data_IF_616247435406
#
_entry.id   IF_616247435406
#
_cell.length_a   1.000
_cell.length_b   1.000
_cell.length_c   1.000
_cell.angle_alpha   90.00
_cell.angle_beta   90.00
_cell.angle_gamma   90.00
#
_symmetry.space_group_name_H-M   'P 1'
#
loop_
_entity.id
_entity.type
_entity.pdbx_description
1 polymer ?
#
# COMPACT_ATOMS: atom_id res chain seq x y z
N UNK A 1 -21.36 -30.03 40.02
CA UNK A 1 -22.76 -30.39 40.44
C UNK A 1 -24.12 -30.02 40.11
N UNK A 2 -24.80 -30.89 39.38
CA UNK A 2 -26.18 -30.33 38.84
C UNK A 2 -25.89 -30.37 37.40
N UNK A 3 -25.70 -30.66 36.35
CA UNK A 3 -26.68 -31.69 35.62
C UNK A 3 -28.20 -30.95 35.53
N UNK A 4 -28.36 -30.78 34.10
CA UNK A 4 -29.73 -31.48 33.53
C UNK A 4 -29.96 -31.88 31.68
N UNK A 5 -29.40 -32.71 31.59
CA UNK A 5 -30.29 -33.61 30.29
C UNK A 5 -31.27 -33.47 30.09
N UNK A 6 -31.55 -33.35 28.42
CA UNK A 6 -33.05 -34.14 28.52
C UNK A 6 -33.02 -34.98 26.67
N UNK A 7 -33.46 -35.86 27.26
CA UNK A 7 -33.40 -37.40 26.13
C UNK A 7 -34.45 -37.45 24.94
N UNK A 8 -34.34 -37.35 24.12
CA UNK A 8 -34.66 -38.69 22.76
C UNK A 8 -36.57 -38.54 22.85
N UNK A 9 -36.71 -38.35 21.46
CA UNK A 9 -38.20 -38.20 20.96
C UNK A 9 -37.88 -39.31 19.42
N UNK A 10 -37.52 -40.31 19.40
CA UNK A 10 -38.02 -41.19 17.88
C UNK A 10 -39.04 -41.75 17.83
N UNK A 11 -39.87 -41.58 16.96
CA UNK A 11 -40.77 -42.41 16.76
C UNK A 11 -41.29 -42.66 14.81
N UNK A 12 -41.18 -43.35 15.16
CA UNK A 12 -41.67 -44.13 13.55
C UNK A 12 -43.25 -43.69 12.77
N UNK A 13 -42.97 -43.26 11.64
CA UNK A 13 -43.82 -43.65 10.49
C UNK A 13 -43.10 -43.90 9.16
N UNK A 14 -43.79 -45.02 8.59
CA UNK A 14 -43.75 -45.10 7.28
C UNK A 14 -44.63 -44.91 6.35
N UNK A 15 -44.45 -44.86 5.20
CA UNK A 15 -45.22 -45.66 4.14
C UNK A 15 -45.39 -44.45 2.74
N UNK A 16 -44.83 -45.01 1.99
CA UNK A 16 -45.45 -45.07 0.33
C UNK A 16 -45.89 -43.44 0.01
N UNK A 17 -45.04 -42.85 -1.39
CA UNK A 17 -45.12 -43.42 -2.42
C UNK A 17 -44.67 -42.46 -3.39
N UNK A 18 -44.03 -43.15 -4.64
CA UNK A 18 -43.79 -42.37 -5.83
C UNK A 18 -44.47 -41.23 -6.16
N UNK A 19 -43.82 -40.45 -6.89
CA UNK A 19 -44.83 -39.37 -7.55
C UNK A 19 -43.63 -38.13 -8.08
N UNK A 20 -42.71 -37.38 -8.05
CA UNK A 20 -42.34 -36.68 -8.77
C UNK A 20 -40.92 -36.45 -9.17
N UNK A 21 -40.46 -37.44 -10.05
CA UNK A 21 -39.29 -37.45 -10.75
C UNK A 21 -39.25 -37.42 -12.06
N UNK A 22 -40.66 -36.05 -12.65
CA UNK A 22 -40.68 -36.48 -13.92
C UNK A 22 -41.17 -34.82 -14.40
N UNK A 23 -40.69 -33.86 -14.08
CA UNK A 23 -40.83 -32.56 -14.45
C UNK A 23 -39.41 -31.87 -14.13
N UNK A 24 -37.85 -32.34 -13.92
CA UNK A 24 -37.08 -31.72 -13.65
C UNK A 24 -36.01 -32.44 -15.15
N UNK A 25 -36.41 -33.22 -16.03
CA UNK A 25 -36.29 -33.10 -16.68
C UNK A 25 -36.48 -32.54 -18.65
N UNK A 26 -37.27 -31.79 -18.74
CA UNK A 26 -37.66 -30.90 -19.86
C UNK A 26 -37.30 -29.13 -19.75
N UNK A 27 -36.77 -29.27 -18.47
CA UNK A 27 -36.20 -27.85 -18.91
C UNK A 27 -34.87 -27.68 -19.00
N UNK A 28 -33.90 -28.62 -18.91
CA UNK A 28 -32.79 -28.81 -19.36
C UNK A 28 -32.10 -28.78 -21.03
N UNK A 29 -33.21 -29.32 -21.62
CA UNK A 29 -33.47 -29.36 -22.66
C UNK A 29 -33.52 -27.80 -23.96
N UNK A 30 -34.49 -26.91 -23.34
CA UNK A 30 -34.33 -25.73 -24.16
C UNK A 30 -33.40 -24.63 -23.66
N UNK A 31 -32.83 -24.84 -22.71
CA UNK A 31 -31.67 -23.93 -22.23
C UNK A 31 -30.28 -24.04 -23.22
N UNK A 32 -29.96 -25.40 -23.48
CA UNK A 32 -29.61 -25.96 -24.36
C UNK A 32 -29.56 -25.56 -25.84
N UNK A 33 -30.77 -25.99 -26.43
CA UNK A 33 -31.15 -25.26 -27.75
C UNK A 33 -31.10 -23.77 -27.63
N UNK A 34 -31.46 -23.01 -27.07
CA UNK A 34 -31.10 -21.85 -26.64
C UNK A 34 -29.47 -20.99 -26.55
N UNK A 35 -28.59 -22.01 -26.11
CA UNK A 35 -27.54 -21.84 -25.93
C UNK A 35 -26.78 -21.62 -27.82
N UNK A 36 -27.27 -23.23 -28.57
CA UNK A 36 -26.69 -23.65 -29.60
C UNK A 36 -26.60 -22.68 -30.69
N UNK A 37 -28.33 -21.91 -30.64
CA UNK A 37 -28.72 -20.83 -31.23
C UNK A 37 -28.09 -19.83 -31.61
N UNK A 38 -27.55 -19.31 -30.34
CA UNK A 38 -27.04 -18.10 -30.16
C UNK A 38 -25.38 -18.28 -30.13
N UNK A 39 -24.72 -19.03 -30.40
CA UNK A 39 -23.52 -19.86 -30.45
C UNK A 39 -23.07 -19.74 -31.99
N UNK A 40 -23.86 -20.26 -32.94
CA UNK A 40 -23.71 -20.56 -34.05
C UNK A 40 -23.79 -18.72 -34.83
N UNK A 41 -25.02 -18.02 -33.98
CA UNK A 41 -24.65 -17.02 -34.35
C UNK A 41 -24.05 -15.88 -33.81
N UNK A 42 -23.01 -16.17 -32.96
CA UNK A 42 -21.89 -15.17 -32.73
C UNK A 42 -20.44 -15.57 -34.12
N UNK A 43 -20.76 -16.47 -34.61
CA UNK A 43 -19.45 -16.97 -35.40
C UNK A 43 -20.04 -16.45 -36.69
N UNK A 44 -21.59 -16.55 -37.01
CA UNK A 44 -21.75 -15.57 -38.03
C UNK A 44 -21.64 -14.34 -38.27
N UNK A 45 -21.57 -13.53 -37.20
CA UNK A 45 -20.97 -12.14 -36.69
C UNK A 45 -20.06 -11.91 -36.69
N UNK A 46 -19.19 -12.72 -36.72
CA UNK A 46 -17.62 -12.37 -36.68
C UNK A 46 -17.23 -12.31 -38.16
N UNK A 47 -17.90 -13.60 -38.77
CA UNK A 47 -17.46 -13.74 -40.12
C UNK A 47 -17.71 -12.53 -41.38
N UNK A 48 -19.21 -12.06 -40.72
CA UNK A 48 -19.67 -10.78 -40.83
C UNK A 48 -18.99 -9.23 -41.35
N UNK A 49 -17.81 -9.44 -40.01
CA UNK A 49 -16.95 -8.13 -39.94
C UNK A 49 -16.06 -8.08 -41.36
N UNK A 50 -16.48 -9.13 -42.37
CA UNK A 50 -15.40 -8.97 -43.95
C UNK A 50 -16.44 -8.35 -44.93
N UNK A 51 -17.78 -8.40 -44.12
CA UNK A 51 -18.75 -8.38 -45.30
C UNK A 51 -18.48 -6.96 -46.79
N UNK A 52 -18.97 -6.86 -47.82
CA UNK A 52 -18.80 -5.84 -48.64
C UNK A 52 -19.26 -5.38 -48.37
N UNK A 53 -20.45 -4.98 -47.82
CA UNK A 53 -21.35 -3.69 -47.64
C UNK A 53 -21.07 -3.34 -45.89
N UNK A 54 -20.84 -2.13 -45.78
CA UNK A 54 -20.49 -1.19 -44.64
C UNK A 54 -21.33 -0.88 -43.68
N UNK A 55 -22.55 -1.27 -43.99
CA UNK A 55 -23.99 -1.37 -43.12
C UNK A 55 -23.84 -2.85 -42.45
N UNK A 56 -23.82 -3.98 -42.78
CA UNK A 56 -23.92 -5.67 -42.31
C UNK A 56 -22.15 -4.97 -40.94
N UNK A 57 -21.53 -4.71 -42.04
CA UNK A 57 -20.12 -4.36 -40.78
C UNK A 57 -20.41 -3.89 -39.64
N UNK A 58 -21.01 -2.67 -39.62
CA UNK A 58 -21.14 -1.97 -38.70
C UNK A 58 -22.62 -2.27 -37.65
N UNK A 59 -23.31 -3.26 -38.49
CA UNK A 59 -24.78 -3.61 -37.33
C UNK A 59 -23.96 -5.13 -37.06
N UNK A 60 -23.50 -6.05 -37.38
CA UNK A 60 -22.87 -7.15 -36.57
C UNK A 60 -22.08 -6.98 -35.68
N UNK A 61 -21.17 -5.93 -36.12
CA UNK A 61 -19.86 -5.19 -35.02
C UNK A 61 -20.64 -4.65 -33.42
N UNK A 62 -22.04 -3.76 -33.80
CA UNK A 62 -22.87 -3.25 -33.14
C UNK A 62 -23.36 -4.34 -31.99
N UNK A 63 -23.84 -5.36 -32.98
CA UNK A 63 -24.88 -6.78 -31.96
C UNK A 63 -23.79 -7.94 -31.27
N UNK A 64 -22.49 -7.82 -32.01
CA UNK A 64 -21.41 -8.68 -31.22
C UNK A 64 -20.92 -7.65 -29.58
N UNK A 65 -21.03 -6.36 -29.71
CA UNK A 65 -20.80 -5.75 -28.92
C UNK A 65 -22.07 -5.75 -27.81
N UNK A 66 -23.29 -5.55 -28.21
CA UNK A 66 -24.41 -6.02 -27.16
C UNK A 66 -24.03 -7.42 -26.92
N UNK A 67 -23.50 -8.25 -27.29
CA UNK A 67 -23.84 -9.72 -26.87
C UNK A 67 -22.28 -9.47 -25.58
N UNK A 68 -21.15 -9.03 -25.93
CA UNK A 68 -20.17 -8.25 -24.44
C UNK A 68 -20.94 -8.37 -23.13
N UNK A 69 -22.12 -7.37 -23.45
CA UNK A 69 -22.49 -6.87 -22.29
C UNK A 69 -23.75 -7.60 -21.42
N UNK A 70 -23.67 -8.72 -22.27
CA UNK A 70 -24.76 -9.87 -21.62
C UNK A 70 -24.32 -10.74 -20.72
N UNK A 71 -24.89 -11.36 -19.76
CA UNK A 71 -23.64 -12.28 -18.54
C UNK A 71 -23.63 -13.77 -19.50
N UNK A 72 -24.74 -13.89 -20.01
CA UNK A 72 -24.78 -15.03 -20.20
C UNK A 72 -23.98 -15.49 -21.87
N UNK A 73 -23.37 -14.25 -22.92
CA UNK A 73 -23.00 -14.68 -23.96
C UNK A 73 -21.56 -14.20 -24.14
N UNK A 74 -21.27 -13.15 -22.82
CA UNK A 74 -20.12 -12.50 -22.66
C UNK A 74 -18.93 -13.28 -23.13
N UNK A 75 -18.64 -14.42 -22.19
CA UNK A 75 -17.49 -15.58 -21.83
C UNK A 75 -16.87 -15.74 -23.79
N UNK A 76 -17.79 -16.18 -24.02
CA UNK A 76 -17.96 -16.63 -25.62
C UNK A 76 -18.07 -15.66 -26.64
N UNK A 77 -18.98 -14.77 -27.01
CA UNK A 77 -18.65 -13.62 -27.41
C UNK A 77 -17.25 -12.86 -27.44
N UNK A 78 -16.45 -12.97 -26.60
CA UNK A 78 -15.47 -12.50 -26.31
C UNK A 78 -14.20 -13.51 -26.58
N UNK A 79 -14.16 -14.13 -26.18
CA UNK A 79 -13.58 -15.45 -26.86
C UNK A 79 -13.29 -15.70 -28.50
N UNK A 80 -14.45 -15.45 -28.98
CA UNK A 80 -14.88 -15.38 -30.68
C UNK A 80 -14.05 -14.28 -31.25
N UNK A 81 -14.04 -12.93 -30.42
CA UNK A 81 -13.46 -11.60 -30.87
C UNK A 81 -11.95 -12.02 -30.54
N UNK A 82 -11.31 -12.36 -29.82
CA UNK A 82 -10.75 -12.91 -29.39
C UNK A 82 -9.44 -13.79 -30.34
N UNK A 83 -10.25 -15.05 -30.65
CA UNK A 83 -9.63 -15.40 -32.38
C UNK A 83 -10.07 -14.83 -33.41
N UNK A 84 -11.00 -13.71 -33.76
CA UNK A 84 -10.85 -13.21 -34.63
C UNK A 84 -9.76 -12.15 -34.67
N UNK A 85 -9.03 -11.57 -33.33
CA UNK A 85 -7.68 -11.03 -34.29
C UNK A 85 -6.46 -11.79 -34.29
N UNK A 86 -6.60 -12.77 -34.84
CA UNK A 86 -5.85 -13.89 -35.40
C UNK A 86 -6.24 -13.88 -36.71
N UNK A 87 -7.20 -13.34 -37.24
CA UNK A 87 -7.48 -14.58 -38.32
C UNK A 87 -7.09 -13.41 -39.56
N UNK A 88 -6.18 -14.49 -40.87
CA UNK A 88 -5.39 -14.50 -41.88
C UNK A 88 -6.40 -12.66 -42.52
N UNK A 89 -7.31 -12.48 -42.34
CA UNK A 89 -8.26 -11.96 -43.02
C UNK A 89 -8.24 -10.54 -42.51
N UNK A 90 -7.52 -9.37 -43.09
CA UNK A 90 -7.11 -7.99 -42.61
C UNK A 90 -8.49 -7.67 -41.80
N UNK A 91 -9.50 -7.45 -42.50
CA UNK A 91 -10.56 -6.76 -42.62
C UNK A 91 -11.33 -7.00 -41.03
N UNK A 92 -10.70 -8.66 -40.75
CA UNK A 92 -11.86 -9.21 -39.95
C UNK A 92 -10.67 -8.72 -38.89
N UNK A 93 -9.65 -8.64 -38.53
CA UNK A 93 -8.77 -8.87 -37.95
C UNK A 93 -8.82 -7.58 -37.04
N UNK A 94 -8.49 -6.14 -38.12
CA UNK A 94 -8.80 -4.58 -37.61
C UNK A 94 -10.23 -4.30 -37.16
N UNK A 95 -11.35 -5.36 -37.53
CA UNK A 95 -12.30 -4.90 -37.01
C UNK A 95 -12.74 -5.06 -35.83
N UNK A 96 -11.66 -6.84 -35.18
CA UNK A 96 -11.76 -7.55 -34.29
C UNK A 96 -11.69 -6.78 -33.30
N UNK A 97 -10.17 -6.32 -33.73
CA UNK A 97 -9.11 -5.40 -32.80
C UNK A 97 -9.84 -4.49 -32.33
N UNK A 98 -10.15 -3.68 -33.23
CA UNK A 98 -10.95 -2.42 -32.76
C UNK A 98 -12.24 -2.71 -31.57
N UNK A 99 -12.70 -3.12 -31.84
CA UNK A 99 -14.20 -4.17 -31.30
C UNK A 99 -13.60 -4.10 -29.65
N UNK A 100 -12.74 -5.36 -29.69
CA UNK A 100 -12.11 -5.39 -28.60
C UNK A 100 -11.61 -4.54 -27.87
N UNK A 101 -10.99 -2.91 -28.16
CA UNK A 101 -10.94 -2.18 -27.81
C UNK A 101 -11.99 -1.40 -27.30
N UNK A 102 -12.68 -1.49 -27.77
CA UNK A 102 -14.06 -1.26 -26.95
C UNK A 102 -14.68 -1.41 -26.09
N UNK A 103 -14.81 -2.91 -26.08
CA UNK A 103 -15.32 -3.72 -25.06
C UNK A 103 -13.91 -3.41 -23.91
N UNK A 104 -13.11 -3.38 -23.99
CA UNK A 104 -11.94 -3.05 -23.36
C UNK A 104 -12.61 -1.45 -22.37
N UNK A 105 -12.19 -0.60 -23.25
CA UNK A 105 -13.03 -0.06 -22.32
C UNK A 105 -14.30 0.20 -21.94
N UNK A 106 -15.18 0.30 -22.73
CA UNK A 106 -16.59 -0.77 -21.78
C UNK A 106 -16.59 -0.89 -20.57
N UNK A 107 -15.89 -2.25 -20.42
CA UNK A 107 -15.53 -3.11 -18.87
C UNK A 107 -15.49 -2.00 -18.09
N UNK A 108 -13.63 -1.19 -18.80
CA UNK A 108 -13.22 -0.05 -17.80
C UNK A 108 -14.59 0.96 -16.88
N UNK A 109 -14.48 1.81 -17.55
CA UNK A 109 -16.13 2.35 -17.64
C UNK A 109 -16.67 1.99 -16.20
N UNK A 110 -17.54 0.60 -16.58
CA UNK A 110 -18.32 0.25 -15.72
C UNK A 110 -17.99 -0.38 -14.39
N UNK A 111 -16.62 -0.75 -14.55
CA UNK A 111 -15.85 -0.85 -13.56
C UNK A 111 -15.10 0.45 -12.50
N UNK A 112 -14.95 0.86 -13.42
CA UNK A 112 -14.78 2.15 -12.78
C UNK A 112 -15.99 2.64 -12.09
N UNK A 113 -17.28 2.24 -12.67
CA UNK A 113 -18.83 3.22 -11.96
C UNK A 113 -19.04 2.14 -10.44
N UNK A 114 -18.84 0.97 -10.73
CA UNK A 114 -18.96 -0.10 -9.35
C UNK A 114 -17.63 0.08 -8.55
N UNK A 115 -16.62 1.10 -8.43
CA UNK A 115 -15.81 1.07 -8.04
C UNK A 115 -15.92 2.24 -6.88
N UNK A 116 -16.46 3.41 -7.64
CA UNK A 116 -17.42 4.53 -6.77
C UNK A 116 -18.38 4.72 -6.24
N UNK A 117 -18.99 3.14 -6.38
CA UNK A 117 -19.78 2.60 -5.50
C UNK A 117 -19.19 2.13 -4.48
N UNK A 118 -19.50 2.67 -3.20
CA UNK A 118 -19.30 2.12 -2.34
C UNK A 118 -19.67 1.17 -1.47
N UNK A 119 -21.10 0.97 -1.92
CA UNK A 119 -21.91 -0.35 -1.38
C UNK A 119 -21.95 -1.58 -2.22
N UNK A 120 -20.83 -1.54 -3.37
CA UNK A 120 -20.58 -2.35 -4.01
C UNK A 120 -19.14 -3.34 -3.42
N UNK A 121 -19.18 -4.38 -2.59
CA UNK A 121 -18.03 -5.10 -2.04
C UNK A 121 -16.76 -5.01 -2.68
N UNK A 122 -15.27 -4.94 -2.09
CA UNK A 122 -14.15 -4.12 -2.56
C UNK A 122 -13.96 -5.51 -3.36
N UNK A 123 -13.88 -6.50 -3.27
CA UNK A 123 -13.51 -8.04 -3.81
C UNK A 123 -14.40 -8.36 -5.03
N UNK A 124 -15.53 -7.85 -5.48
CA UNK A 124 -16.25 -7.79 -6.30
C UNK A 124 -15.84 -7.02 -7.39
N UNK A 125 -15.18 -5.74 -7.14
CA UNK A 125 -14.18 -5.04 -8.39
C UNK A 125 -13.04 -5.48 -9.29
N UNK A 126 -13.16 -5.66 -10.33
CA UNK A 126 -12.11 -6.34 -11.31
C UNK A 126 -11.26 -5.77 -11.74
N UNK A 127 -10.51 -4.70 -11.43
CA UNK A 127 -9.63 -4.10 -11.90
C UNK A 127 -8.17 -3.98 -12.06
N UNK A 128 -7.26 -4.14 -13.02
CA UNK A 128 -5.89 -4.62 -12.93
C UNK A 128 -5.27 -3.98 -11.92
N UNK A 129 -4.41 -4.65 -10.79
CA UNK A 129 -4.01 -4.01 -9.74
C UNK A 129 -4.64 -3.73 -8.52
N UNK A 130 -5.65 -3.38 -8.78
CA UNK A 130 -6.83 -3.03 -7.38
C UNK A 130 -6.65 -3.56 -6.53
N UNK A 131 -6.43 -4.95 -6.40
CA UNK A 131 -6.30 -5.93 -5.13
C UNK A 131 -5.09 -5.94 -4.38
N UNK A 132 -3.90 -5.27 -4.90
CA UNK A 132 -2.72 -4.80 -4.46
C UNK A 132 -2.79 -3.82 -4.22
N UNK A 133 -3.49 -2.57 -4.80
CA UNK A 133 -3.43 -1.41 -4.45
C UNK A 133 -4.24 -1.36 -3.15
N UNK A 134 -5.58 -2.18 -2.79
CA UNK A 134 -6.49 -2.13 -1.84
C UNK A 134 -6.22 -2.59 -0.65
N UNK A 135 -5.10 -3.64 -0.74
CA UNK A 135 -4.62 -3.80 0.52
C UNK A 135 -3.91 -3.26 1.15
N UNK A 136 -3.33 -2.01 0.77
CA UNK A 136 -2.33 -1.17 1.46
C UNK A 136 -3.12 0.08 1.11
N UNK A 137 -3.99 0.17 0.61
CA UNK A 137 -4.46 2.18 0.59
C UNK A 137 -5.94 1.65 1.35
N UNK A 138 -6.10 0.49 1.42
CA UNK A 138 -7.76 0.60 2.19
C UNK A 138 -8.91 0.26 0.72
N UNK A 139 -10.51 0.41 0.88
CA UNK A 139 -10.99 0.46 0.08
C UNK A 139 -12.01 1.51 0.91
N UNK A 140 -11.78 2.41 1.40
CA UNK A 140 -13.15 3.21 1.76
C UNK A 140 -13.38 4.38 0.41
N UNK A 141 -13.75 5.13 0.36
CA UNK A 141 -14.41 6.06 -0.80
C UNK A 141 -13.14 7.18 -1.07
N UNK A 142 -12.30 7.64 -0.44
CA UNK A 142 -10.82 8.18 -0.86
C UNK A 142 -10.06 7.38 -1.83
N UNK A 143 -9.76 5.73 -1.14
CA UNK A 143 -8.27 5.38 -1.72
C UNK A 143 -9.87 4.72 -3.10
N UNK A 144 -10.64 4.50 -3.33
CA UNK A 144 -11.38 4.21 -4.38
C UNK A 144 -11.24 5.42 -5.26
N UNK A 145 -11.57 6.59 -5.16
CA UNK A 145 -11.26 7.72 -5.85
C UNK A 145 -9.87 7.65 -6.54
N UNK A 146 -9.12 8.04 -5.19
CA UNK A 146 -7.69 7.97 -5.30
C UNK A 146 -7.28 7.19 -6.93
N UNK A 147 -7.67 5.46 -6.57
CA UNK A 147 -7.29 4.44 -7.58
C UNK A 147 -7.81 5.12 -8.76
N UNK A 148 -9.11 5.46 -9.05
CA UNK A 148 -9.50 5.69 -10.25
C UNK A 148 -9.14 6.86 -10.54
N UNK A 149 -8.51 7.82 -10.50
CA UNK A 149 -7.63 8.69 -10.66
C UNK A 149 -6.34 8.01 -10.93
N UNK A 150 -5.93 7.02 -10.23
CA UNK A 150 -4.34 6.72 -10.88
C UNK A 150 -5.01 5.75 -12.38
N UNK A 151 -6.14 4.93 -11.83
CA UNK A 151 -6.29 4.28 -13.65
C UNK A 151 -6.08 5.10 -14.76
N UNK A 152 -7.02 6.00 -14.64
CA UNK A 152 -7.11 7.31 -15.82
C UNK A 152 -6.16 7.75 -16.20
N UNK A 153 -5.16 7.91 -14.95
CA UNK A 153 -3.55 8.75 -15.49
C UNK A 153 -2.99 8.12 -16.34
N UNK A 154 -2.64 6.69 -15.59
CA UNK A 154 -1.20 5.78 -15.83
C UNK A 154 -1.98 4.42 -16.48
N UNK A 155 -2.87 3.81 -16.49
CA UNK A 155 -3.77 2.62 -17.17
C UNK A 155 -2.54 1.62 -17.88
N UNK A 156 -1.78 2.19 -18.57
CA UNK A 156 -0.63 1.34 -18.88
C UNK A 156 0.13 1.24 -17.99
N UNK A 157 0.80 2.00 -17.41
CA UNK A 157 1.58 1.06 -16.22
C UNK A 157 0.64 0.70 -15.07
N UNK A 158 -0.23 0.74 -14.55
CA UNK A 158 -1.15 0.08 -13.81
C UNK A 158 -1.32 -1.32 -14.21
N UNK A 159 -1.99 -1.74 -15.85
CA UNK A 159 -1.49 -3.08 -16.27
C UNK A 159 -0.53 -3.52 -16.58
N UNK A 160 0.48 -3.30 -16.47
CA UNK A 160 2.21 -3.37 -16.40
C UNK A 160 2.38 -4.26 -15.37
N UNK A 161 2.04 -3.31 -13.83
CA UNK A 161 2.03 -3.74 -12.68
C UNK A 161 1.51 -5.15 -12.62
N UNK A 162 -0.20 -5.25 -12.93
CA UNK A 162 -0.97 -6.37 -12.88
C UNK A 162 -0.17 -7.07 -13.29
N UNK A 163 0.34 -7.40 -14.38
CA UNK A 163 1.08 -8.49 -15.32
C UNK A 163 2.61 -9.73 -14.13
N UNK A 164 2.68 -8.62 -13.24
CA UNK A 164 3.81 -9.17 -12.61
C UNK A 164 2.79 -9.39 -11.00
N UNK A 165 1.84 -9.15 -11.16
CA UNK A 165 1.10 -9.28 -9.07
C UNK A 165 0.89 -10.98 -9.18
N UNK A 166 1.26 -11.68 -8.82
CA UNK A 166 0.92 -12.85 -8.44
C UNK A 166 -0.36 -12.94 -7.44
N UNK A 167 -1.38 -11.88 -7.41
CA UNK A 167 -2.46 -12.36 -7.06
C UNK A 167 -3.87 -11.97 -7.83
N UNK A 168 -3.13 -11.62 -9.19
CA UNK A 168 -4.16 -10.66 -9.87
C UNK A 168 -4.62 -12.38 -10.73
N UNK A 169 -5.67 -12.49 -10.93
CA UNK A 169 -6.18 -13.55 -11.71
C UNK A 169 -6.27 -13.15 -13.56
N UNK A 170 -5.31 -13.82 -13.96
CA UNK A 170 -5.09 -13.35 -15.49
C UNK A 170 -6.51 -13.65 -16.31
N UNK A 171 -7.27 -14.32 -16.51
CA UNK A 171 -8.24 -14.59 -16.96
C UNK A 171 -9.14 -13.11 -17.63
N UNK A 172 -8.91 -12.22 -16.81
CA UNK A 172 -10.25 -10.89 -17.43
C UNK A 172 -9.53 -10.50 -18.43
N UNK A 173 -10.33 -10.16 -19.72
CA UNK A 173 -10.22 -9.23 -20.77
C UNK A 173 -9.39 -8.44 -20.35
N UNK A 174 -9.70 -7.41 -19.08
CA UNK A 174 -8.83 -6.13 -18.98
C UNK A 174 -7.25 -6.93 -18.61
N UNK A 175 -6.80 -7.76 -18.63
CA UNK A 175 -5.45 -8.07 -18.38
C UNK A 175 -4.82 -8.88 -19.73
N UNK A 176 -5.53 -9.00 -20.85
CA UNK A 176 -5.11 -9.74 -22.00
C UNK A 176 -4.28 -8.54 -22.93
N UNK A 177 -4.59 -7.32 -23.15
CA UNK A 177 -3.98 -6.84 -24.40
C UNK A 177 -2.94 -5.26 -23.84
N UNK A 178 -2.11 -5.95 -22.61
CA UNK A 178 -1.65 -4.57 -21.97
C UNK A 178 -0.39 -4.24 -23.26
N UNK A 179 0.09 -3.30 -23.69
CA UNK A 179 0.96 -2.36 -24.81
C UNK A 179 2.25 -3.23 -23.93
N UNK A 180 3.11 -3.14 -25.26
CA UNK A 180 4.28 -3.86 -25.02
C UNK A 180 5.43 -2.40 -24.15
N UNK A 181 5.29 -2.36 -22.89
CA UNK A 181 5.24 -1.29 -22.15
C UNK A 181 7.02 -1.40 -21.75
N UNK A 182 7.91 -0.75 -21.99
CA UNK A 182 9.28 -1.13 -21.81
C UNK A 182 9.51 -1.18 -20.47
N UNK A 183 10.06 -2.01 -19.52
CA UNK A 183 10.13 -2.36 -18.32
C UNK A 183 11.48 -0.84 -18.23
N UNK A 184 11.94 -0.20 -18.61
CA UNK A 184 12.88 0.80 -18.14
C UNK A 184 12.09 2.42 -18.70
N UNK A 185 10.73 2.29 -19.46
CA UNK A 185 9.76 3.32 -18.91
C UNK A 185 9.05 3.47 -17.42
N UNK A 186 8.75 2.09 -16.78
CA UNK A 186 8.63 2.11 -15.64
C UNK A 186 9.25 2.35 -14.53
N UNK A 187 10.58 2.04 -15.00
CA UNK A 187 11.73 2.09 -13.42
C UNK A 187 12.13 3.90 -13.66
N UNK A 188 11.76 4.46 -14.83
CA UNK A 188 12.12 5.81 -14.65
C UNK A 188 10.62 6.85 -14.47
N UNK A 189 9.30 6.02 -14.20
CA UNK A 189 8.10 6.95 -14.14
C UNK A 189 8.33 6.62 -12.03
N UNK A 190 8.84 5.42 -11.88
CA UNK A 190 8.70 5.37 -10.76
C UNK A 190 9.96 5.07 -10.19
N UNK A 191 10.62 6.53 -10.26
CA UNK A 191 11.85 6.62 -9.76
C UNK A 191 11.66 7.92 -8.66
N UNK A 192 11.78 7.35 -7.15
CA UNK A 192 11.52 8.81 -6.35
C UNK A 192 12.07 10.20 -6.13
N UNK A 193 12.90 9.95 -6.77
CA UNK A 193 14.16 11.11 -6.98
C UNK A 193 13.02 12.19 -8.22
N UNK A 194 12.36 11.84 -9.05
CA UNK A 194 11.66 12.35 -10.35
C UNK A 194 10.45 13.00 -9.63
N UNK A 195 9.48 11.74 -8.87
CA UNK A 195 8.02 12.24 -8.39
C UNK A 195 7.99 13.52 -7.90
N UNK A 196 7.13 14.80 -8.29
CA UNK A 196 6.99 15.50 -7.69
C UNK A 196 6.15 15.25 -6.22
N UNK A 197 6.44 16.09 -4.79
CA UNK A 197 5.88 16.20 -3.53
C UNK A 197 4.31 16.02 -3.87
N UNK A 198 3.76 16.99 -4.91
CA UNK A 198 2.33 16.63 -4.67
C UNK A 198 1.66 15.77 -5.58
N UNK A 199 2.44 14.81 -6.10
CA UNK A 199 2.30 13.90 -7.18
C UNK A 199 1.65 12.50 -6.12
N UNK A 200 0.58 12.34 -5.26
CA UNK A 200 -0.27 11.64 -5.24
C UNK A 200 -0.30 10.59 -5.62
N UNK A 201 -0.72 10.29 -7.06
CA UNK A 201 -1.00 9.19 -7.92
C UNK A 201 0.36 8.34 -7.95
N UNK A 202 1.17 9.31 -8.53
CA UNK A 202 2.67 8.07 -8.91
C UNK A 202 3.18 8.05 -7.82
N UNK A 203 3.36 8.66 -6.55
CA UNK A 203 3.61 8.17 -5.00
C UNK A 203 3.34 7.13 -4.69
N UNK A 204 1.49 7.18 -5.00
CA UNK A 204 0.82 5.96 -4.31
C UNK A 204 1.09 4.80 -5.49
N UNK A 205 1.60 5.21 -7.10
CA UNK A 205 1.71 3.65 -7.83
C UNK A 205 3.22 2.76 -7.28
N UNK A 206 4.03 4.02 -6.97
CA UNK A 206 5.41 3.66 -6.73
C UNK A 206 5.86 2.66 -4.93
N UNK A 207 4.69 3.01 -4.32
CA UNK A 207 5.28 2.79 -2.87
C UNK A 207 4.07 0.84 -3.25
N UNK A 208 3.02 1.00 -4.11
CA UNK A 208 2.66 -0.15 -4.11
C UNK A 208 3.41 -1.01 -4.78
N UNK A 209 4.15 -1.04 -6.09
CA UNK A 209 5.07 -1.56 -6.76
C UNK A 209 6.71 -1.46 -5.75
N UNK A 210 6.66 -0.77 -5.08
CA UNK A 210 7.96 -1.26 -4.63
C UNK A 210 7.94 -2.37 -2.95
N UNK A 211 7.18 -3.49 -3.58
CA UNK A 211 7.23 -4.40 -2.60
C UNK A 211 8.21 -5.36 -3.33
N UNK A 212 8.89 -6.50 -2.90
CA UNK A 212 10.03 -7.51 -3.07
C UNK A 212 9.29 -8.59 -3.61
N UNK A 213 8.08 -8.71 -3.83
CA UNK A 213 7.25 -9.57 -3.86
C UNK A 213 7.04 -9.30 -5.77
N UNK A 214 7.57 -8.28 -6.04
CA UNK A 214 6.98 -8.22 -7.65
C UNK A 214 8.65 -8.54 -7.98
N UNK A 215 8.50 -9.33 -9.18
CA UNK A 215 9.70 -9.77 -10.32
C UNK A 215 10.10 -8.70 -10.61
N UNK A 216 9.93 -7.29 -10.80
CA UNK A 216 10.28 -6.74 -11.66
C UNK A 216 11.69 -5.69 -11.67
N UNK A 217 12.73 -6.65 -10.65
CA UNK A 217 14.23 -6.12 -10.58
C UNK A 217 14.51 -4.66 -9.75
N UNK A 218 13.06 -4.02 -9.35
CA UNK A 218 12.79 -2.93 -8.67
C UNK A 218 13.28 -2.84 -7.32
N UNK A 219 14.02 -4.32 -6.85
CA UNK A 219 14.73 -4.24 -5.86
C UNK A 219 15.71 -3.19 -5.12
N UNK A 220 16.23 -2.08 -5.72
CA UNK A 220 16.85 -1.14 -5.35
C UNK A 220 16.08 -0.02 -5.08
N UNK A 221 14.73 -0.31 -5.49
CA UNK A 221 13.90 1.15 -4.94
C UNK A 221 13.35 1.27 -3.33
N UNK A 222 13.67 -0.06 -2.75
CA UNK A 222 13.43 0.22 -1.62
C UNK A 222 14.39 0.87 -0.46
N UNK A 223 15.47 1.11 -0.69
CA UNK A 223 17.01 1.67 -0.08
C UNK A 223 16.76 3.16 -0.73
N UNK A 224 15.75 3.81 -1.69
CA UNK A 224 16.13 4.97 -2.08
C UNK A 224 14.74 5.47 -2.07
N UNK A 225 14.06 4.79 -2.14
CA UNK A 225 12.75 5.10 -1.60
C UNK A 225 12.97 5.93 0.11
N UNK A 226 13.07 4.69 0.86
CA UNK A 226 13.77 5.23 2.02
C UNK A 226 14.82 6.58 2.56
N UNK A 227 15.22 6.35 2.04
CA UNK A 227 16.48 7.49 1.39
C UNK A 227 15.31 8.93 1.28
N UNK A 228 14.53 8.89 0.06
CA UNK A 228 13.77 9.90 -0.10
C UNK A 228 12.60 10.71 0.40
N UNK A 229 12.21 9.33 0.88
CA UNK A 229 10.79 9.65 2.14
C UNK A 229 11.16 9.76 3.62
N UNK A 230 12.89 9.70 4.54
CA UNK A 230 13.08 10.44 5.50
C UNK A 230 14.04 11.64 4.99
N UNK A 231 14.18 12.45 4.02
CA UNK A 231 14.34 13.71 3.78
C UNK A 231 13.05 14.57 4.42
N UNK A 232 13.25 15.56 4.34
CA UNK A 232 12.22 16.78 4.65
C UNK A 232 11.34 17.23 3.19
N UNK A 233 12.04 17.22 2.75
CA UNK A 233 11.89 18.12 1.64
C UNK A 233 11.40 16.48 0.13
N UNK A 234 11.41 15.30 0.43
CA UNK A 234 11.55 14.36 0.07
C UNK A 234 10.10 13.37 0.16
N UNK A 235 9.73 13.09 -0.95
CA UNK A 235 8.22 11.92 -0.58
C UNK A 235 6.96 12.46 -1.02
N UNK A 236 6.03 11.97 -0.47
CA UNK A 236 4.75 13.00 -1.02
C UNK A 236 4.36 13.67 0.09
N UNK A 237 3.44 14.83 -0.30
CA UNK A 237 2.84 16.04 0.67
C UNK A 237 2.22 15.31 1.29
N UNK A 238 1.60 15.43 3.13
CA UNK A 238 1.18 14.87 3.68
C UNK A 238 0.25 16.50 3.99
N UNK A 239 -1.39 16.29 3.63
CA UNK A 239 -2.08 17.41 3.77
C UNK A 239 -2.89 17.09 4.60
N UNK A 240 -4.37 17.73 4.98
CA UNK A 240 -5.81 17.54 5.28
C UNK A 240 -6.74 16.96 4.61
N UNK A 241 -6.08 16.29 3.60
CA UNK A 241 -7.06 16.04 2.15
C UNK A 241 -7.04 14.18 2.30
N UNK A 242 -8.23 13.72 1.84
CA UNK A 242 -8.45 12.49 1.43
C UNK A 242 -7.60 11.48 1.24
N UNK A 243 -6.43 12.01 -0.27
CA UNK A 243 -6.15 11.79 -0.72
C UNK A 243 -4.81 11.52 0.06
N UNK A 244 -4.14 12.45 1.31
CA UNK A 244 -3.46 12.49 2.19
C UNK A 244 -3.43 11.23 2.89
N UNK A 245 -4.68 11.20 3.75
CA UNK A 245 -5.09 10.15 4.35
C UNK A 245 -5.20 8.65 3.48
N UNK A 246 -4.95 8.77 2.34
CA UNK A 246 -4.72 7.38 2.01
C UNK A 246 -3.13 7.03 1.74
N UNK A 247 -2.73 8.34 1.41
CA UNK A 247 -0.81 8.58 1.41
C UNK A 247 -0.45 8.06 2.65
N UNK A 248 -1.11 8.35 3.78
CA UNK A 248 -0.10 8.14 4.71
C UNK A 248 -0.72 6.10 5.20
N UNK A 249 -2.00 5.89 4.72
CA UNK A 249 -2.17 4.37 5.12
C UNK A 249 -1.09 3.28 4.03
N UNK A 250 -0.51 3.92 3.09
CA UNK A 250 0.13 3.33 1.83
C UNK A 250 1.48 3.23 2.39
N UNK A 251 1.73 4.44 2.94
CA UNK A 251 3.40 4.66 3.65
C UNK A 251 3.46 3.51 4.73
N UNK A 252 2.19 3.79 5.65
CA UNK A 252 2.61 3.19 6.60
C UNK A 252 2.56 1.42 6.81
N UNK A 253 1.57 1.07 5.50
CA UNK A 253 1.93 -0.42 5.17
C UNK A 253 3.06 -0.88 4.06
N UNK A 254 4.02 0.29 3.84
CA UNK A 254 4.84 -0.26 2.93
C UNK A 254 6.08 -0.27 4.20
N UNK A 255 6.14 0.60 5.21
CA UNK A 255 6.93 0.44 6.21
C UNK A 255 6.76 -1.00 6.87
N UNK A 256 5.26 -1.28 7.30
CA UNK A 256 5.08 -2.24 8.02
C UNK A 256 5.81 -3.58 7.12
N UNK A 257 6.09 -3.92 5.83
CA UNK A 257 6.61 -4.84 4.89
C UNK A 257 8.51 -4.62 4.90
N UNK A 258 8.11 -3.54 5.39
CA UNK A 258 9.82 -3.70 5.03
C UNK A 258 10.58 -3.87 6.25
N UNK A 259 10.80 -5.57 6.48
CA UNK A 259 11.53 -6.17 7.47
C UNK A 259 13.00 -6.42 7.52
N UNK A 260 13.79 -6.18 6.17
CA UNK A 260 14.93 -6.54 5.85
C UNK A 260 15.85 -5.34 5.75
N UNK A 261 15.80 -4.61 5.84
CA UNK A 261 16.87 -3.61 4.80
C UNK A 261 17.64 -2.92 6.68
N UNK A 262 17.80 -3.16 7.92
CA UNK A 262 18.21 -3.04 8.89
C UNK A 262 18.25 -1.42 9.25
N UNK A 263 17.57 -0.04 8.16
CA UNK A 263 17.40 0.81 8.50
C UNK A 263 16.77 1.40 9.26
N UNK A 264 16.25 0.75 10.74
CA UNK A 264 15.19 1.00 11.53
C UNK A 264 15.10 2.48 12.09
N UNK A 265 16.07 3.42 11.84
CA UNK A 265 15.64 4.98 12.06
C UNK A 265 15.23 5.42 11.27
N UNK A 266 15.74 5.37 10.34
CA UNK A 266 14.96 5.98 9.06
C UNK A 266 13.61 5.50 8.73
N UNK A 267 13.03 4.38 9.30
CA UNK A 267 11.22 3.80 8.98
C UNK A 267 11.49 4.35 9.95
N UNK A 268 11.89 4.70 11.63
CA UNK A 268 11.43 5.39 12.57
C UNK A 268 10.76 7.18 11.99
N UNK A 269 11.84 7.79 11.66
CA UNK A 269 11.59 8.98 10.87
C UNK A 269 10.60 9.30 9.70
N UNK A 270 10.54 8.01 8.85
CA UNK A 270 9.24 8.21 8.27
C UNK A 270 8.37 7.84 8.99
N UNK A 271 7.94 6.85 9.20
CA UNK A 271 6.60 6.56 10.44
C UNK A 271 6.20 8.36 10.99
N UNK A 272 7.06 8.83 11.87
CA UNK A 272 7.13 10.26 12.07
C UNK A 272 6.74 10.98 11.74
N UNK A 273 6.97 10.74 10.34
CA UNK A 273 7.14 12.57 9.09
C UNK A 273 5.45 12.04 8.52
N UNK A 274 4.63 10.81 8.56
CA UNK A 274 3.64 10.45 8.00
C UNK A 274 2.58 10.19 8.40
N UNK A 275 2.81 10.27 10.19
CA UNK A 275 1.94 10.49 11.22
C UNK A 275 1.82 8.90 11.66
N UNK A 276 2.44 8.06 11.02
CA UNK A 276 1.95 6.71 10.93
C UNK A 276 2.19 5.95 12.75
N UNK A 277 1.36 6.62 13.55
CA UNK A 277 1.86 6.13 15.13
C UNK A 277 1.47 5.05 15.19
N UNK A 278 0.78 4.12 14.73
CA UNK A 278 0.77 2.42 15.03
C UNK A 278 2.08 2.02 14.52
N UNK A 279 2.62 2.15 13.74
CA UNK A 279 4.09 1.65 13.04
C UNK A 279 5.44 1.78 13.71
N UNK A 280 5.07 3.73 13.81
CA UNK A 280 6.09 3.93 14.84
C UNK A 280 6.10 3.47 16.13
N UNK A 281 5.10 3.04 16.89
CA UNK A 281 4.92 2.28 18.16
C UNK A 281 5.58 1.11 17.97
N UNK A 282 5.01 0.61 16.96
CA UNK A 282 5.39 -1.13 17.28
C UNK A 282 7.12 -1.28 16.18
N UNK A 283 7.61 -0.41 15.81
CA UNK A 283 9.03 0.02 15.27
C UNK A 283 9.61 0.28 16.76
N UNK A 284 9.08 1.01 17.47
CA UNK A 284 10.11 1.75 18.95
C UNK A 284 9.93 0.36 19.65
N UNK A 285 8.70 -0.18 19.80
CA UNK A 285 8.35 -1.17 20.95
C UNK A 285 9.84 -2.32 20.23
N UNK A 286 9.87 -2.14 19.14
CA UNK A 286 10.68 -3.52 18.47
C UNK A 286 12.22 -3.45 18.44
N UNK A 287 12.68 -1.96 18.52
CA UNK A 287 13.75 -1.59 18.38
C UNK A 287 14.61 -2.10 20.24
N UNK A 288 13.51 -1.16 20.77
CA UNK A 288 14.07 -1.11 22.04
C UNK A 288 14.06 -2.60 23.06
N UNK A 289 13.43 -3.31 22.52
CA UNK A 289 13.35 -5.29 22.77
C UNK A 289 14.34 -5.89 22.57
N UNK A 290 14.87 -4.76 21.22
CA UNK A 290 16.63 -5.95 20.70
C UNK A 290 17.59 -5.53 21.28
N UNK A 291 18.30 -5.87 21.98
CA UNK A 291 19.54 -5.55 22.23
C UNK A 291 20.77 -5.40 21.66
N UNK A 292 20.55 -6.10 20.20
CA UNK A 292 21.65 -6.10 19.10
C UNK A 292 21.31 -4.40 18.34
N UNK A 293 20.57 -3.72 18.70
CA UNK A 293 19.82 -3.10 17.95
C UNK A 293 21.14 -2.28 18.03
N UNK A 294 21.20 -0.99 17.06
CA UNK A 294 22.63 -0.06 16.97
C UNK A 294 21.83 1.18 18.04
N UNK A 295 23.03 1.81 18.35
CA UNK A 295 22.41 2.60 19.56
C UNK A 295 22.31 4.13 18.90
N UNK A 296 21.93 4.17 17.75
CA UNK A 296 21.59 5.05 16.87
C UNK A 296 20.24 4.92 16.50
N UNK A 297 20.03 3.71 16.90
CA UNK A 297 18.26 3.46 16.42
C UNK A 297 17.57 3.44 18.09
N UNK A 298 18.07 2.83 18.93
CA UNK A 298 18.02 3.11 20.16
C UNK A 298 17.50 4.49 20.44
N UNK A 299 18.67 5.55 19.75
CA UNK A 299 18.41 6.84 20.27
C UNK A 299 16.92 7.69 19.64
N UNK A 300 16.69 6.86 18.06
CA UNK A 300 15.39 7.84 17.55
C UNK A 300 14.42 6.64 18.12
N UNK A 301 14.70 5.23 18.62
CA UNK A 301 13.37 4.88 19.17
C UNK A 301 13.20 5.71 20.81
N UNK A 302 13.81 5.97 21.49
CA UNK A 302 13.40 6.95 22.28
C UNK A 302 12.82 8.03 22.04
N UNK A 303 13.45 9.03 21.58
CA UNK A 303 12.87 10.05 20.89
C UNK A 303 11.45 9.65 20.43
N UNK A 304 11.22 8.95 19.10
CA UNK A 304 10.06 8.67 19.12
C UNK A 304 9.28 7.72 20.00
N UNK A 305 9.58 7.32 20.84
CA UNK A 305 8.25 7.19 22.38
C UNK A 305 8.01 8.01 22.76
N UNK A 306 9.27 9.06 23.14
CA UNK A 306 8.72 10.75 24.09
C UNK A 306 7.88 10.94 22.85
N UNK A 307 7.69 11.10 22.05
CA UNK A 307 6.82 11.71 20.95
C UNK A 307 5.46 11.28 20.79
N UNK A 308 5.46 10.09 20.72
CA UNK A 308 4.03 9.42 20.77
C UNK A 308 3.29 9.20 22.48
N UNK A 309 4.46 9.94 23.70
CA UNK A 309 3.84 9.43 24.53
C UNK A 309 3.28 8.62 25.18
N UNK A 310 4.58 7.75 24.98
CA UNK A 310 4.38 6.35 25.53
C UNK A 310 3.90 6.21 27.12
N UNK A 311 3.18 5.20 27.63
CA UNK A 311 2.76 5.36 29.23
C UNK A 311 3.58 4.92 29.90
N UNK A 312 4.52 4.32 29.72
CA UNK A 312 5.55 4.04 30.76
C UNK A 312 7.21 4.57 30.62
N UNK A 313 6.82 5.99 29.86
CA UNK A 313 7.82 5.87 29.17
C UNK A 313 9.22 6.85 29.99
N UNK A 314 8.61 7.01 31.61
CA UNK A 314 9.37 7.54 32.57
C UNK A 314 10.31 6.42 32.70
N UNK A 315 9.94 5.46 32.93
CA UNK A 315 10.50 4.27 34.02
C UNK A 315 11.35 3.71 32.33
N UNK A 316 10.69 3.72 31.21
CA UNK A 316 11.42 3.36 29.99
C UNK A 316 12.98 4.21 29.92
N UNK A 317 12.78 5.70 30.06
CA UNK A 317 13.80 6.70 30.10
C UNK A 317 15.33 6.56 30.97
N UNK A 318 14.54 6.05 32.20
CA UNK A 318 15.74 5.75 33.55
C UNK A 318 16.63 4.80 32.94
N UNK A 319 15.80 3.25 32.72
CA UNK A 319 16.36 2.43 32.14
C UNK A 319 17.70 2.59 30.64
N UNK A 320 17.27 3.39 30.49
CA UNK A 320 18.74 3.81 29.25
C UNK A 320 19.50 4.98 29.51
N UNK A 321 19.41 5.47 31.08
CA UNK A 321 20.76 6.53 31.44
C UNK A 321 21.66 6.24 31.21
N UNK A 322 21.97 4.89 31.76
CA UNK A 322 23.21 4.42 31.69
C UNK A 322 24.01 3.65 30.50
N UNK A 323 23.00 3.89 29.34
CA UNK A 323 23.76 3.42 27.80
C UNK A 323 24.69 4.53 27.30
N UNK A 324 26.02 3.96 27.45
CA UNK A 324 27.09 4.72 27.26
C UNK A 324 27.78 4.25 25.63
N UNK A 325 26.82 3.74 24.80
CA UNK A 325 27.07 3.59 23.70
C UNK A 325 26.99 4.80 22.95
N UNK A 326 27.72 5.41 21.84
CA UNK A 326 27.80 6.35 20.98
C UNK A 326 26.71 5.84 19.87
N UNK A 327 25.98 7.04 19.99
CA UNK A 327 24.90 6.74 18.75
C UNK A 327 25.28 7.85 17.51
N UNK A 328 25.54 9.24 17.84
CA UNK A 328 26.21 10.19 16.97
C UNK A 328 27.37 10.85 17.15
N UNK A 329 28.21 11.39 16.22
CA UNK A 329 29.49 12.37 16.34
C UNK A 329 29.02 12.96 15.50
N UNK A 330 28.65 14.62 15.68
CA UNK A 330 28.77 15.61 14.90
C UNK A 330 29.91 16.56 15.04
N UNK A 331 30.50 17.06 13.63
CA UNK A 331 31.57 18.06 13.89
C UNK A 331 30.47 19.58 12.92
N UNK A 332 30.52 20.54 14.13
CA UNK A 332 30.84 22.00 13.44
C UNK A 332 31.93 22.04 12.98
N UNK A 333 31.54 22.53 11.25
CA UNK A 333 32.45 23.18 10.87
C UNK A 333 31.96 24.92 10.46
N UNK A 334 32.74 25.96 11.18
CA UNK A 334 32.91 26.94 10.11
C UNK A 334 33.62 27.97 11.40
N UNK A 335 33.95 28.01 12.42
CA UNK A 335 34.55 28.52 13.54
C UNK A 335 35.61 27.70 15.52
N UNK A 336 34.13 27.06 15.37
CA UNK A 336 34.69 26.29 16.47
C UNK A 336 35.11 24.81 15.97
N UNK A 337 36.03 23.85 16.40
CA UNK A 337 36.02 22.83 15.88
C UNK A 337 35.99 21.50 17.19
N UNK A 338 34.58 21.65 17.85
CA UNK A 338 33.71 21.32 19.21
C UNK A 338 33.19 19.90 17.96
N UNK A 339 33.93 18.53 18.19
CA UNK A 339 33.24 17.67 17.99
C UNK A 339 31.75 16.84 19.54
N UNK A 340 30.82 17.20 19.09
CA UNK A 340 29.49 16.70 20.17
C UNK A 340 29.48 15.16 19.70
N UNK A 341 29.66 14.27 20.68
CA UNK A 341 29.30 13.26 21.25
C UNK A 341 28.33 12.61 21.41
N UNK A 342 27.22 12.18 20.97
CA UNK A 342 26.02 11.71 21.88
C UNK A 342 26.33 10.38 21.97
N UNK A 343 25.42 9.85 23.36
CA UNK A 343 25.58 8.82 23.79
C UNK A 343 24.09 8.12 23.89
N UNK A 344 23.61 6.80 23.84
CA UNK A 344 21.98 6.84 23.89
C UNK A 344 21.75 7.23 25.35
N UNK A 345 22.46 7.29 26.54
CA UNK A 345 22.18 8.14 27.65
C UNK A 345 21.75 9.27 27.77
N UNK A 346 22.65 10.02 27.01
CA UNK A 346 22.85 11.16 27.08
C UNK A 346 20.96 11.75 26.48
N UNK A 347 20.54 11.05 25.21
CA UNK A 347 18.68 11.38 25.03
C UNK A 347 17.67 11.01 26.06
N UNK A 348 18.43 9.51 26.37
CA UNK A 348 17.64 9.36 27.67
C UNK A 348 17.36 10.55 28.39
N UNK A 349 18.19 11.12 29.50
CA UNK A 349 18.26 12.04 30.14
C UNK A 349 17.77 13.40 29.58
N UNK A 350 18.06 14.28 28.27
CA UNK A 350 17.45 15.36 27.98
C UNK A 350 16.19 15.06 27.38
N UNK A 351 15.38 14.27 27.45
CA UNK A 351 13.91 13.36 27.35
C UNK A 351 13.49 13.37 28.83
N UNK A 352 13.91 12.67 29.67
CA UNK A 352 13.35 12.68 31.09
C UNK A 352 13.20 14.03 31.58
N UNK A 353 13.90 14.82 31.55
CA UNK A 353 13.80 16.47 31.89
C UNK A 353 13.05 16.94 31.08
N UNK A 354 12.91 16.87 30.15
CA UNK A 354 11.92 17.59 28.85
C UNK A 354 10.34 16.75 29.68
N UNK A 355 10.19 15.77 29.75
CA UNK A 355 9.03 14.95 30.90
C UNK A 355 8.70 15.22 32.06
N UNK A 356 9.75 15.89 32.74
CA UNK A 356 9.47 16.91 33.91
C UNK A 356 8.98 18.38 33.53
N UNK A 357 8.90 19.18 32.60
CA UNK A 357 9.05 20.37 32.53
C UNK A 357 9.82 21.38 32.34
N UNK A 358 11.55 20.37 32.48
CA UNK A 358 12.66 21.13 33.01
C UNK A 358 13.51 21.00 31.35
N UNK A 359 13.53 22.46 31.28
CA UNK A 359 14.54 22.83 29.65
C UNK A 359 15.99 22.26 30.07
N UNK A 360 16.22 21.08 28.98
CA UNK A 360 17.57 20.16 29.24
C UNK A 360 18.76 21.20 29.55
N UNK A 361 18.58 22.74 28.82
CA UNK A 361 19.59 23.32 28.61
C UNK A 361 20.28 23.98 29.82
N UNK A 362 19.23 23.69 30.99
CA UNK A 362 19.46 24.49 32.31
C UNK A 362 20.31 23.11 32.87
N UNK A 363 20.35 22.00 32.49
CA UNK A 363 21.17 20.64 32.73
C UNK A 363 22.75 20.70 31.79
N UNK A 364 22.84 21.84 30.84
CA UNK A 364 24.23 21.73 30.39
C UNK A 364 23.81 21.10 28.56
N UNK A 365 22.69 21.38 28.70
CA UNK A 365 23.05 20.84 27.27
C UNK A 365 23.00 21.76 26.42
N UNK A 366 23.89 22.55 25.99
CA UNK A 366 23.85 24.05 25.40
C UNK A 366 23.77 23.49 23.92
N UNK A 367 24.09 22.87 23.50
CA UNK A 367 23.66 22.68 21.71
C UNK A 367 22.72 22.38 21.24
N UNK A 368 21.95 21.84 22.19
CA UNK A 368 20.33 21.66 21.98
C UNK A 368 19.68 22.07 20.80
N UNK A 369 19.17 21.53 20.04
CA UNK A 369 18.28 22.11 18.87
C UNK A 369 16.89 20.95 19.11
N UNK A 370 15.86 21.83 19.04
CA UNK A 370 14.45 21.31 18.57
C UNK A 370 14.26 20.71 17.56
N UNK A 371 13.54 19.65 17.47
CA UNK A 371 12.81 19.05 16.24
C UNK A 371 11.59 18.82 15.99
N UNK A 372 10.87 19.42 15.28
CA UNK A 372 9.13 19.55 15.40
C UNK A 372 8.72 17.79 15.09
N UNK A 373 9.63 17.19 14.57
CA UNK A 373 9.17 15.20 14.38
C UNK A 373 9.17 14.17 15.79
N UNK A 374 10.67 14.78 16.00
CA UNK A 374 11.37 13.74 17.38
C UNK A 374 11.09 14.79 18.47
N UNK A 375 10.97 15.87 19.40
CA UNK A 375 11.17 16.80 19.76
C UNK A 375 12.36 17.33 19.58
N UNK A 376 13.49 16.82 19.49
CA UNK A 376 14.80 17.40 19.46
C UNK A 376 15.74 16.87 18.44
N UNK A 377 16.64 17.39 17.88
CA UNK A 377 17.73 16.66 17.20
C UNK A 377 18.68 15.76 17.61
N UNK A 378 18.75 14.48 17.14
CA UNK A 378 19.59 13.56 17.81
C UNK A 378 20.73 13.86 18.27
N UNK A 379 21.65 14.51 17.18
CA UNK A 379 23.42 14.91 16.89
C UNK A 379 23.27 16.27 18.01
N UNK A 380 22.44 16.59 18.05
CA UNK A 380 22.52 17.69 19.38
C UNK A 380 22.49 17.64 20.76
N UNK A 381 22.36 16.65 21.15
CA UNK A 381 21.84 16.17 22.10
C UNK A 381 22.92 15.67 23.03
N UNK A 382 23.98 15.66 22.60
CA UNK A 382 25.78 14.84 23.54
C UNK A 382 27.03 16.28 23.68
N UNK A 383 27.87 15.88 23.79
CA UNK A 383 28.78 16.72 24.69
C UNK A 383 30.24 16.54 24.07
N UNK A 384 30.63 17.81 24.66
CA UNK A 384 32.21 17.86 23.78
C UNK A 384 33.22 17.05 24.07
N UNK A 385 33.20 16.77 25.49
CA UNK A 385 33.86 16.26 26.31
C UNK A 385 33.03 15.22 27.84
N UNK A 386 34.16 14.21 28.29
CA UNK A 386 33.14 13.31 29.58
C UNK A 386 33.23 14.80 30.57
N UNK A 387 33.93 15.41 31.15
CA UNK A 387 33.79 16.58 31.98
C UNK A 387 32.53 17.46 32.40
N UNK A 388 32.20 17.64 30.87
CA UNK A 388 30.58 18.43 30.73
C UNK A 388 29.81 17.63 30.61
N UNK A 389 29.43 16.83 30.32
CA UNK A 389 28.89 15.33 30.25
C UNK A 389 28.43 15.48 32.14
N UNK A 390 29.50 14.71 32.59
CA UNK A 390 28.97 14.56 33.91
C UNK A 390 29.21 15.64 34.65
N UNK A 391 29.02 16.67 34.50
CA UNK A 391 28.49 18.05 35.41
C UNK A 391 27.12 17.81 35.10
N UNK A 392 26.88 18.00 33.84
CA UNK A 392 24.85 18.04 33.11
C UNK A 392 24.31 16.95 34.09
N UNK A 393 24.92 15.61 34.14
CA UNK A 393 24.56 14.76 34.74
C UNK A 393 24.03 14.64 35.91
N UNK A 394 24.65 15.37 36.69
CA UNK A 394 24.36 15.77 38.78
C UNK A 394 23.49 17.11 38.33
N UNK A 395 23.61 18.11 37.32
CA UNK A 395 22.99 18.98 37.61
C UNK A 395 21.45 18.60 37.09
N UNK A 396 21.62 17.44 36.10
CA UNK A 396 20.25 17.07 36.15
C UNK A 396 19.70 16.14 37.11
N UNK A 397 20.00 15.51 37.95
CA UNK A 397 19.95 14.63 39.12
C UNK A 397 19.38 15.52 40.10
N UNK A 398 19.67 16.77 40.60
CA UNK A 398 19.53 18.21 41.42
C UNK A 398 17.91 18.31 40.75
N UNK A 399 17.55 19.04 39.71
CA UNK A 399 16.51 19.39 39.00
C UNK A 399 15.41 18.38 39.33
N UNK A 400 16.11 16.87 38.82
CA UNK A 400 14.38 16.16 38.65
C UNK A 400 14.45 15.80 40.37
N UNK A 401 14.92 15.89 41.42
CA UNK A 401 14.74 15.82 42.77
C UNK A 401 13.98 17.12 43.30
N UNK A 402 14.05 18.33 42.52
CA UNK A 402 13.35 19.25 43.41
C UNK A 402 12.57 19.15 43.10
N UNK A 403 11.97 18.94 41.32
CA UNK A 403 10.21 18.73 41.22
C UNK A 403 9.45 17.47 41.26
N UNK A 404 10.13 16.63 41.97
CA UNK A 404 9.71 15.62 42.82
C UNK A 404 8.95 15.37 44.35
N UNK A 405 9.68 16.80 44.82
CA UNK A 405 9.19 16.99 46.51
C UNK A 405 8.49 17.96 46.05
#
# INVERSE_FOLDING_TARGET
>A
MFLRQRKLGASYFGGCLCGVLLSLMTTATSADELATGDLSSIDRLVTQLDHDSYTVRRQSKRRLFELTQSPETKEYSVQAIVQATKSPILEIHENASRLLLEIELAEVERQLSRLMDVTVAADAIDLPFWNRYRKMAGSDLDARRLFAKTLRQHDAAIRLLAQYDPVTKRDSVLHRNTPAYPRWQLARLLNPHTIAADDAVLWTIHLCADDRTLPLGLAGLSTQTMLVLSQNEGGPQIGNSGEAAVLRRVVGNWIAKDRGTGLQRERMLIALKYQCDQQARALCDQVLGDRFASASAHSMALLCASKLKRSDLRELLRQWIGDDRTAHVWTLIASRKAKIRTQVGDVALALLLHHHGIDPRQAGFHDLQADPRTIFREHSLGFSDQATRSAAYKTAAELIQSVSN
#
